data_IF_537118093032
#
_entry.id   IF_537118093032
#
_cell.length_a   1.000
_cell.length_b   1.000
_cell.length_c   1.000
_cell.angle_alpha   90.00
_cell.angle_beta   90.00
_cell.angle_gamma   90.00
#
_symmetry.space_group_name_H-M   'P 1'
#
loop_
_entity.id
_entity.type
_entity.pdbx_description
1 polymer ?
#
# COMPACT_ATOMS: atom_id res chain seq x y z
N UNK A 1 -4.52 39.86 -31.61
CA UNK A 1 -5.00 38.39 -30.83
C UNK A 1 -4.00 37.91 -30.41
N UNK A 2 -2.32 38.39 -30.31
CA UNK A 2 -1.48 38.10 -29.32
C UNK A 2 -1.11 38.54 -28.26
N UNK A 3 -1.75 39.35 -27.77
CA UNK A 3 -1.83 39.83 -26.69
C UNK A 3 -2.57 38.74 -25.21
N UNK A 4 -3.73 37.82 -25.91
CA UNK A 4 -4.86 37.01 -25.23
C UNK A 4 -4.21 36.17 -24.91
N UNK A 5 -2.89 35.34 -25.91
CA UNK A 5 -2.53 34.17 -25.92
C UNK A 5 -1.38 33.92 -25.05
N UNK A 6 -0.79 35.25 -24.79
CA UNK A 6 0.34 35.39 -23.50
C UNK A 6 -0.09 35.41 -22.62
N UNK A 7 -1.39 36.23 -22.02
CA UNK A 7 -1.92 35.73 -21.06
C UNK A 7 -2.72 34.38 -20.33
N UNK A 8 -3.53 34.01 -21.24
CA UNK A 8 -3.67 32.23 -20.64
C UNK A 8 -2.77 31.66 -20.36
N UNK A 9 -1.63 31.40 -21.39
CA UNK A 9 -0.49 30.85 -21.02
C UNK A 9 0.33 30.76 -19.81
N UNK A 10 0.31 32.44 -19.24
CA UNK A 10 0.61 32.88 -18.28
C UNK A 10 -0.03 32.52 -17.06
N UNK A 11 -1.56 32.56 -17.29
CA UNK A 11 -2.35 31.89 -16.10
C UNK A 11 -2.40 30.33 -15.70
N UNK A 12 -2.24 29.24 -17.10
CA UNK A 12 -1.78 28.22 -16.93
C UNK A 12 -0.67 28.17 -15.90
N UNK A 13 0.91 28.52 -16.76
CA UNK A 13 2.09 28.22 -16.01
C UNK A 13 1.86 28.70 -14.17
N UNK A 14 1.21 30.03 -13.99
CA UNK A 14 0.87 29.70 -12.92
C UNK A 14 0.33 28.84 -11.74
N UNK A 15 -1.17 28.02 -12.14
CA UNK A 15 -1.77 27.54 -11.86
C UNK A 15 -1.11 26.08 -11.78
N UNK A 16 0.37 25.72 -12.34
CA UNK A 16 0.59 24.28 -12.34
C UNK A 16 1.84 24.62 -11.04
N UNK A 17 2.11 25.28 -11.31
CA UNK A 17 3.37 26.23 -10.36
C UNK A 17 2.60 26.67 -8.64
N UNK A 18 1.62 26.81 -8.63
CA UNK A 18 1.13 26.71 -7.39
C UNK A 18 0.30 25.82 -6.69
N UNK A 19 0.11 24.56 -7.53
CA UNK A 19 0.12 23.16 -7.90
C UNK A 19 1.08 22.68 -7.28
N UNK A 20 2.57 23.37 -7.35
CA UNK A 20 3.99 22.56 -7.11
C UNK A 20 4.69 23.46 -5.63
N UNK A 21 3.94 24.60 -5.79
CA UNK A 21 4.03 25.22 -4.36
C UNK A 21 3.39 25.15 -2.92
N UNK A 22 2.00 24.45 -3.11
CA UNK A 22 0.98 24.02 -1.97
C UNK A 22 1.93 22.23 -1.86
N UNK A 23 2.93 21.76 -2.65
CA UNK A 23 3.32 20.76 -2.44
C UNK A 23 4.79 20.93 -1.53
N UNK A 24 5.43 21.98 -1.62
CA UNK A 24 6.52 21.97 -1.05
C UNK A 24 6.25 23.02 0.12
N UNK A 25 7.45 22.51 0.83
CA UNK A 25 8.24 23.81 1.65
C UNK A 25 7.57 25.32 1.39
N UNK A 26 7.33 26.31 2.00
CA UNK A 26 7.59 27.93 1.98
C UNK A 26 8.66 28.52 1.40
N UNK A 27 8.85 28.62 0.37
CA UNK A 27 10.03 28.99 -0.85
C UNK A 27 11.18 28.32 -0.95
N UNK A 28 10.89 27.14 -0.84
CA UNK A 28 11.97 25.67 -1.40
C UNK A 28 11.75 25.10 -2.80
N UNK A 29 10.63 25.36 -3.02
CA UNK A 29 10.71 24.92 -4.71
C UNK A 29 11.50 25.59 -5.73
N UNK A 30 12.17 24.91 -6.18
CA UNK A 30 12.93 25.08 -7.49
C UNK A 30 12.53 24.74 -8.62
N UNK A 31 12.45 25.13 -9.57
CA UNK A 31 12.16 24.69 -11.55
C UNK A 31 12.79 24.18 -12.03
N UNK A 32 13.49 23.09 -13.00
CA UNK A 32 14.14 22.72 -13.58
C UNK A 32 13.54 23.11 -15.13
N UNK A 33 14.55 23.02 -15.82
CA UNK A 33 14.29 23.27 -17.31
C UNK A 33 12.83 24.17 -18.15
N UNK A 34 12.83 25.40 -17.14
CA UNK A 34 11.91 26.63 -16.97
C UNK A 34 11.48 26.51 -18.45
N UNK A 35 12.88 27.05 -19.13
CA UNK A 35 12.35 27.51 -20.32
C UNK A 35 12.58 26.34 -21.15
N UNK A 36 12.03 25.11 -21.10
CA UNK A 36 12.21 23.90 -21.69
C UNK A 36 10.37 24.45 -22.80
N UNK A 37 10.59 24.12 -23.66
CA UNK A 37 9.03 24.57 -24.69
C UNK A 37 8.86 22.92 -25.55
N UNK A 38 7.42 22.54 -25.67
CA UNK A 38 7.36 21.36 -26.63
C UNK A 38 7.74 22.63 -28.25
N UNK A 39 7.75 21.91 -29.81
CA UNK A 39 7.94 22.36 -30.82
C UNK A 39 7.02 23.35 -31.55
N UNK A 40 5.85 23.50 -30.60
CA UNK A 40 4.99 24.69 -30.77
C UNK A 40 4.84 25.88 -29.48
N UNK A 41 5.41 25.25 -28.93
CA UNK A 41 6.27 26.49 -27.63
C UNK A 41 5.32 26.08 -26.62
N UNK A 42 4.36 25.70 -26.31
CA UNK A 42 3.84 25.42 -25.45
C UNK A 42 4.55 24.26 -24.24
N UNK A 43 4.30 24.28 -23.03
CA UNK A 43 4.46 23.99 -21.93
C UNK A 43 3.49 22.92 -21.16
N UNK A 44 3.59 21.80 -21.23
CA UNK A 44 2.47 21.32 -21.04
C UNK A 44 3.22 20.71 -18.82
N UNK A 45 4.26 21.19 -19.12
CA UNK A 45 4.86 20.02 -17.39
C UNK A 45 5.55 21.14 -16.86
N UNK A 46 5.13 21.48 -15.65
CA UNK A 46 6.14 22.11 -14.86
C UNK A 46 6.87 20.98 -13.75
N UNK A 47 8.06 21.03 -13.71
CA UNK A 47 8.68 20.08 -12.84
C UNK A 47 9.90 20.90 -12.13
N UNK A 48 10.38 20.31 -10.58
CA UNK A 48 11.58 20.71 -10.00
C UNK A 48 11.54 20.38 -8.72
N UNK A 49 12.51 20.32 -8.25
CA UNK A 49 12.89 19.82 -6.22
C UNK A 49 12.08 21.16 -5.49
N UNK A 50 12.17 20.40 -4.07
CA UNK A 50 12.41 21.35 -3.07
C UNK A 50 12.48 20.51 -1.82
N UNK A 51 11.73 20.82 -0.90
CA UNK A 51 11.59 19.65 0.06
C UNK A 51 9.95 19.74 0.68
N UNK A 52 9.76 18.65 1.45
CA UNK A 52 8.50 18.35 1.72
C UNK A 52 8.44 17.64 3.10
N UNK A 53 8.04 18.76 3.88
CA UNK A 53 8.28 18.66 5.64
C UNK A 53 10.24 18.30 5.51
N UNK A 54 10.93 18.94 5.09
CA UNK A 54 12.36 19.18 5.49
C UNK A 54 12.76 18.21 4.83
N UNK A 55 12.21 17.48 3.73
CA UNK A 55 12.71 16.15 3.54
C UNK A 55 12.80 16.12 1.60
N UNK A 56 13.91 16.08 0.77
CA UNK A 56 14.02 16.54 -0.27
C UNK A 56 13.16 15.77 -1.36
N UNK A 57 12.71 16.17 -2.35
CA UNK A 57 11.39 15.47 -3.06
C UNK A 57 11.68 16.17 -4.26
N UNK A 58 11.59 15.64 -5.38
CA UNK A 58 11.59 15.87 -6.77
C UNK A 58 9.83 15.69 -6.97
N UNK A 59 9.19 16.96 -7.67
CA UNK A 59 8.15 16.52 -8.13
C UNK A 59 7.77 17.24 -9.86
N UNK A 60 6.74 17.09 -10.31
CA UNK A 60 6.55 17.54 -11.73
C UNK A 60 4.48 17.68 -11.24
N UNK A 61 4.30 18.50 -12.40
CA UNK A 61 2.73 19.02 -12.56
C UNK A 61 1.96 18.69 -13.95
N UNK A 62 1.57 18.58 -14.33
CA UNK A 62 0.27 18.36 -15.84
C UNK A 62 -0.72 19.96 -15.49
N UNK A 63 -1.09 19.74 -16.58
CA UNK A 63 -2.41 20.82 -16.50
C UNK A 63 -3.19 20.09 -17.40
N UNK A 64 -4.51 20.17 -17.80
CA UNK A 64 -5.51 19.70 -18.87
C UNK A 64 -5.64 20.97 -19.74
N UNK A 65 -5.16 21.87 -19.47
CA UNK A 65 -6.09 23.44 -19.98
C UNK A 65 -4.49 23.49 -21.23
N UNK A 66 -3.95 23.06 -21.14
CA UNK A 66 -2.84 23.34 -22.14
C UNK A 66 -2.85 21.78 -23.27
N UNK A 67 -3.40 21.89 -23.95
CA UNK A 67 -3.59 21.29 -25.26
C UNK A 67 -3.91 19.71 -24.83
N UNK A 68 -5.34 20.13 -23.94
CA UNK A 68 -5.50 19.16 -23.28
C UNK A 68 -4.76 17.89 -22.05
N UNK A 69 -3.78 18.95 -21.68
CA UNK A 69 -2.92 17.94 -21.28
C UNK A 69 -1.87 17.10 -21.75
N UNK A 70 -1.98 16.71 -23.25
CA UNK A 70 -1.00 15.79 -23.66
C UNK A 70 0.28 16.45 -24.09
N UNK A 71 0.95 15.42 -23.40
CA UNK A 71 2.74 15.51 -23.49
C UNK A 71 2.90 15.14 -24.46
N UNK A 72 4.16 15.96 -24.60
CA UNK A 72 5.32 16.24 -25.59
C UNK A 72 6.22 15.24 -25.46
N UNK A 73 7.14 15.27 -26.43
CA UNK A 73 8.45 14.09 -26.42
C UNK A 73 9.34 14.86 -25.52
N UNK A 74 8.97 16.47 -25.70
CA UNK A 74 10.10 17.15 -25.00
C UNK A 74 10.10 17.20 -23.74
N UNK A 75 8.50 17.38 -23.11
CA UNK A 75 7.65 17.38 -21.67
C UNK A 75 8.18 16.03 -21.00
N UNK A 76 8.21 14.99 -21.90
CA UNK A 76 8.32 13.56 -21.24
C UNK A 76 9.82 13.44 -21.08
N UNK A 77 10.69 14.26 -21.37
CA UNK A 77 12.22 14.04 -21.52
C UNK A 77 12.22 14.90 -20.22
N UNK A 78 11.67 15.89 -19.85
CA UNK A 78 11.71 16.94 -18.92
C UNK A 78 11.41 15.94 -17.64
N UNK A 79 10.10 14.96 -17.61
CA UNK A 79 10.01 14.49 -16.37
C UNK A 79 11.07 13.13 -16.31
N UNK A 80 11.49 12.37 -17.42
CA UNK A 80 12.12 11.64 -17.52
C UNK A 80 13.35 12.46 -16.58
N UNK A 81 13.90 13.67 -16.64
CA UNK A 81 14.98 14.30 -15.92
C UNK A 81 14.66 14.14 -14.67
N UNK A 82 13.83 14.20 -14.43
CA UNK A 82 12.79 14.30 -12.74
C UNK A 82 13.46 13.28 -12.35
N UNK A 83 12.97 11.72 -12.79
CA UNK A 83 13.08 10.58 -12.44
C UNK A 83 14.73 10.15 -12.17
N UNK A 84 15.64 10.49 -13.02
CA UNK A 84 17.07 10.46 -13.44
C UNK A 84 18.04 11.11 -11.94
N UNK A 85 17.34 12.24 -12.12
CA UNK A 85 18.12 12.63 -10.85
C UNK A 85 17.20 12.36 -9.16
N UNK A 86 16.53 11.86 -9.02
CA UNK A 86 15.61 11.44 -8.18
C UNK A 86 16.42 10.25 -7.85
N UNK A 87 16.85 9.40 -8.52
CA UNK A 87 17.38 8.11 -8.62
C UNK A 87 19.14 8.26 -8.04
N UNK A 88 19.41 9.22 -8.75
CA UNK A 88 21.33 9.76 -8.43
C UNK A 88 20.84 10.62 -7.50
N UNK A 89 20.13 11.13 -6.20
CA UNK A 89 20.05 11.84 -5.62
C UNK A 89 19.57 10.66 -4.02
N UNK A 90 18.79 9.32 -4.41
CA UNK A 90 18.03 9.18 -3.53
C UNK A 90 16.65 9.41 -2.90
N UNK A 91 16.28 10.08 -3.96
CA UNK A 91 14.60 10.87 -3.07
C UNK A 91 13.30 10.48 -4.11
N UNK A 92 12.59 10.81 -3.19
CA UNK A 92 11.08 10.43 -3.64
C UNK A 92 10.53 11.32 -4.81
N UNK A 93 9.65 10.72 -5.69
CA UNK A 93 8.82 11.72 -6.51
C UNK A 93 7.41 11.63 -6.56
N UNK A 94 6.87 12.60 -6.56
CA UNK A 94 5.34 13.35 -6.54
C UNK A 94 5.35 13.83 -7.46
N UNK A 95 4.24 13.05 -8.70
CA UNK A 95 3.57 13.51 -9.94
C UNK A 95 2.40 13.75 -9.37
N UNK A 96 1.86 14.88 -10.06
CA UNK A 96 0.55 15.44 -10.43
C UNK A 96 -0.02 15.30 -11.67
N UNK A 97 -0.94 14.64 -11.32
CA UNK A 97 -1.34 14.41 -13.11
C UNK A 97 -2.54 15.30 -13.76
N UNK A 98 -3.02 15.59 -14.83
CA UNK A 98 -3.75 16.28 -15.35
C UNK A 98 -3.61 15.86 -17.19
N UNK A 99 -3.88 14.79 -17.78
CA UNK A 99 -3.44 14.78 -18.14
C UNK A 99 -4.32 13.96 -19.29
N UNK A 100 -4.52 13.99 -20.97
CA UNK A 100 -5.29 13.14 -21.74
C UNK A 100 -4.02 11.76 -22.23
N UNK A 101 -3.21 12.10 -21.42
CA UNK A 101 -1.94 11.46 -22.27
C UNK A 101 -1.56 11.65 -23.52
N UNK A 102 -0.47 11.17 -24.58
CA UNK A 102 -0.10 11.35 -25.48
C UNK A 102 0.13 12.53 -26.11
N UNK A 103 0.84 13.95 -26.64
CA UNK A 103 0.53 14.34 -28.06
C UNK A 103 0.46 14.02 -29.28
N UNK A 104 -0.86 13.06 -30.17
CA UNK A 104 -0.86 12.81 -30.65
C UNK A 104 -0.02 13.15 -32.25
N UNK A 105 -0.11 14.33 -32.82
CA UNK A 105 0.68 15.18 -33.10
C UNK A 105 1.52 14.67 -33.54
N UNK A 106 2.66 14.10 -32.77
CA UNK A 106 3.76 13.90 -32.62
C UNK A 106 4.37 12.49 -32.91
N UNK A 107 3.50 11.63 -33.38
CA UNK A 107 3.25 10.34 -33.74
C UNK A 107 3.77 9.31 -32.85
N UNK A 108 5.07 8.81 -33.39
CA UNK A 108 5.61 7.65 -32.68
C UNK A 108 6.35 8.02 -31.89
N UNK A 109 7.17 8.81 -31.86
CA UNK A 109 8.42 9.72 -31.31
C UNK A 109 7.89 10.01 -29.92
N UNK A 110 6.75 10.34 -29.65
CA UNK A 110 6.07 10.71 -28.39
C UNK A 110 5.63 9.04 -27.74
N UNK A 111 5.61 8.14 -28.21
CA UNK A 111 5.15 6.88 -27.54
C UNK A 111 6.51 5.92 -27.40
N UNK A 112 7.56 6.25 -27.92
CA UNK A 112 9.08 5.88 -27.41
C UNK A 112 9.45 6.62 -26.39
N UNK A 113 9.18 7.92 -25.89
CA UNK A 113 9.27 9.35 -24.58
C UNK A 113 8.36 8.58 -23.68
N UNK A 114 7.63 7.92 -23.88
CA UNK A 114 6.14 7.39 -23.03
C UNK A 114 7.27 6.26 -22.47
N UNK A 115 7.79 4.75 -23.21
CA UNK A 115 8.22 4.17 -23.32
C UNK A 115 9.32 3.86 -22.32
N UNK A 116 10.32 5.53 -22.25
CA UNK A 116 11.58 5.60 -21.74
C UNK A 116 11.46 6.19 -20.37
N UNK A 117 9.86 6.94 -19.98
CA UNK A 117 9.21 6.93 -18.49
C UNK A 117 8.54 5.90 -18.17
N UNK A 118 8.19 4.75 -18.93
CA UNK A 118 7.55 3.54 -18.25
C UNK A 118 9.56 2.87 -17.49
N UNK A 119 10.44 2.94 -18.45
CA UNK A 119 12.01 2.26 -18.01
C UNK A 119 12.03 2.97 -16.98
N UNK A 120 11.72 4.70 -16.52
CA UNK A 120 12.55 5.03 -15.76
C UNK A 120 11.57 5.20 -13.84
N UNK A 121 10.32 4.82 -14.56
CA UNK A 121 9.31 4.77 -13.10
C UNK A 121 9.69 3.37 -13.05
N UNK A 122 9.58 2.06 -13.61
CA UNK A 122 10.22 0.93 -13.12
C UNK A 122 11.74 1.34 -12.18
N UNK A 123 12.75 1.53 -12.96
CA UNK A 123 13.97 1.44 -12.39
C UNK A 123 14.04 1.82 -11.34
N UNK A 124 12.87 2.83 -10.79
CA UNK A 124 12.77 3.88 -9.43
C UNK A 124 12.18 2.69 -8.48
N UNK A 125 11.50 2.29 -8.80
CA UNK A 125 10.35 1.76 -8.04
C UNK A 125 11.57 0.25 -6.95
N UNK A 126 10.43 0.19 -5.79
CA UNK A 126 11.48 -0.56 -4.90
C UNK A 126 12.95 0.39 -4.32
N UNK A 127 13.49 1.66 -4.87
CA UNK A 127 14.70 2.14 -4.78
C UNK A 127 14.14 3.05 -3.90
N UNK A 128 14.12 4.36 -4.65
CA UNK A 128 12.60 5.61 -3.99
C UNK A 128 11.50 5.58 -4.29
N UNK A 129 11.07 6.13 -2.95
CA UNK A 129 9.18 5.83 -3.60
C UNK A 129 8.81 6.87 -4.47
N UNK A 130 7.73 6.45 -5.10
CA UNK A 130 6.66 7.11 -6.46
C UNK A 130 5.50 7.34 -5.59
N UNK A 131 4.96 8.61 -5.53
CA UNK A 131 3.53 9.16 -5.27
C UNK A 131 2.67 10.24 -6.55
N UNK A 132 1.82 9.65 -6.44
CA UNK A 132 0.91 9.75 -8.11
C UNK A 132 -0.20 10.68 -7.62
N UNK A 133 -0.39 11.88 -7.52
CA UNK A 133 -2.04 12.90 -7.32
C UNK A 133 -2.39 12.76 -8.43
N UNK A 134 -3.43 12.25 -8.62
CA UNK A 134 -4.74 12.33 -9.63
C UNK A 134 -5.78 13.40 -9.60
N UNK A 135 -5.22 14.52 -10.39
CA UNK A 135 -5.71 15.42 -9.68
C UNK A 135 -7.20 16.57 -10.85
N UNK A 136 -6.88 15.28 -11.67
CA UNK A 136 -8.24 15.61 -12.79
C UNK A 136 -8.34 14.61 -13.45
N UNK A 137 -8.70 14.99 -15.07
CA UNK A 137 -8.44 13.86 -15.99
C UNK A 137 -6.65 12.83 -16.15
N UNK A 138 -6.76 12.11 -15.60
CA UNK A 138 -5.59 11.11 -15.88
C UNK A 138 -6.13 9.88 -16.98
N UNK A 139 -5.48 9.75 -18.05
CA UNK A 139 -6.35 8.67 -19.08
C UNK A 139 -5.06 8.29 -20.14
N UNK A 140 -5.35 7.23 -20.53
CA UNK A 140 -4.60 6.25 -21.64
C UNK A 140 -3.25 6.21 -20.67
N UNK A 141 -2.15 6.70 -21.68
CA UNK A 141 -0.83 5.99 -21.02
C UNK A 141 -0.46 6.88 -20.18
N UNK A 142 -1.04 8.42 -19.53
CA UNK A 142 -0.54 8.88 -18.45
C UNK A 142 -0.70 8.13 -16.89
N UNK A 143 -2.47 7.64 -17.39
CA UNK A 143 -3.11 6.76 -16.54
C UNK A 143 -2.24 5.15 -16.23
N UNK A 144 -1.48 4.75 -17.06
CA UNK A 144 -0.63 4.24 -16.89
C UNK A 144 1.11 4.33 -16.05
N UNK A 145 1.40 5.26 -16.49
CA UNK A 145 2.49 5.75 -15.73
C UNK A 145 2.13 6.43 -14.56
N UNK A 146 0.78 7.03 -13.94
CA UNK A 146 0.69 7.33 -12.67
C UNK A 146 0.43 6.02 -11.74
N UNK A 147 -0.48 4.96 -12.43
CA UNK A 147 -0.47 3.55 -11.41
C UNK A 147 0.76 2.55 -11.64
N UNK A 148 1.66 3.02 -11.63
CA UNK A 148 3.16 3.13 -11.22
C UNK A 148 3.63 2.89 -10.47
N UNK A 149 3.02 4.25 -9.52
CA UNK A 149 3.70 4.76 -8.39
C UNK A 149 3.18 3.68 -7.02
N UNK A 150 3.81 3.46 -6.59
CA UNK A 150 3.78 2.70 -5.13
C UNK A 150 2.49 3.62 -4.26
N UNK A 151 2.42 4.48 -4.40
CA UNK A 151 1.06 4.73 -3.55
C UNK A 151 0.33 5.79 -4.50
N UNK A 152 -0.97 5.61 -5.04
CA UNK A 152 -1.69 6.45 -5.77
C UNK A 152 -3.07 7.48 -4.99
N UNK A 153 -2.91 8.54 -5.31
CA UNK A 153 -4.10 9.58 -4.14
C UNK A 153 -4.73 10.09 -5.66
N UNK A 154 -5.94 10.27 -5.25
CA UNK A 154 -6.57 10.66 -6.47
C UNK A 154 -7.75 11.57 -5.72
N UNK A 155 -8.24 12.89 -6.68
CA UNK A 155 -9.85 13.89 -6.17
C UNK A 155 -10.83 12.96 -6.75
N UNK A 156 -11.92 13.02 -6.01
CA UNK A 156 -13.43 12.32 -6.04
C UNK A 156 -13.68 12.43 -7.72
N UNK A 157 -13.64 13.22 -8.10
CA UNK A 157 -14.03 14.24 -9.22
C UNK A 157 -13.15 13.80 -10.36
N UNK A 158 -12.15 13.08 -10.00
CA UNK A 158 -10.99 12.49 -11.38
C UNK A 158 -11.79 11.78 -12.20
N UNK A 159 -11.15 11.65 -13.57
CA UNK A 159 -11.47 10.18 -14.19
C UNK A 159 -9.78 9.58 -14.33
N UNK A 160 -10.27 8.12 -14.15
CA UNK A 160 -8.74 7.62 -14.21
C UNK A 160 -8.76 6.23 -14.32
N UNK A 161 -8.26 6.05 -16.61
CA UNK A 161 -8.92 4.76 -16.95
C UNK A 161 -7.77 5.21 -18.27
N UNK A 162 -7.59 3.96 -18.71
CA UNK A 162 -6.62 3.53 -20.01
C UNK A 162 -7.35 3.79 -21.26
N UNK A 163 -8.47 2.84 -21.53
CA UNK A 163 -8.64 2.66 -22.61
C UNK A 163 -10.48 3.75 -22.55
N UNK A 164 -10.76 4.28 -23.65
CA UNK A 164 -12.00 5.23 -24.09
C UNK A 164 -13.03 3.81 -24.83
N UNK A 165 -14.30 4.04 -24.19
CA UNK A 165 -15.19 4.53 -23.97
C UNK A 165 -15.30 4.12 -22.71
N UNK A 166 -15.10 3.52 -21.49
CA UNK A 166 -14.84 3.15 -20.17
C UNK A 166 -14.26 4.42 -19.67
N UNK A 167 -15.31 5.02 -19.37
CA UNK A 167 -15.36 6.54 -18.20
C UNK A 167 -15.43 5.64 -16.43
N UNK A 168 -14.14 5.71 -16.75
CA UNK A 168 -13.64 5.57 -14.81
C UNK A 168 -13.52 6.45 -14.19
N UNK A 169 -14.23 6.54 -12.82
CA UNK A 169 -14.28 7.76 -12.48
C UNK A 169 -12.76 7.42 -10.93
N UNK A 170 -12.17 8.01 -10.56
CA UNK A 170 -11.17 7.85 -9.25
C UNK A 170 -12.13 7.35 -8.05
N UNK A 171 -12.91 7.25 -7.86
CA UNK A 171 -14.12 7.09 -6.75
C UNK A 171 -14.46 5.28 -7.05
N UNK A 172 -14.72 4.77 -8.23
CA UNK A 172 -14.86 3.62 -9.42
C UNK A 172 -13.62 3.12 -9.10
N UNK A 173 -12.69 3.38 -9.21
CA UNK A 173 -11.02 3.18 -9.14
C UNK A 173 -10.82 3.21 -7.50
N UNK A 174 -11.26 3.70 -6.80
CA UNK A 174 -10.78 3.26 -5.66
C UNK A 174 -11.25 1.87 -5.03
N UNK A 175 -13.30 2.04 -5.19
CA UNK A 175 -13.60 1.34 -4.89
C UNK A 175 -12.88 -0.30 -5.63
N UNK A 176 -12.34 -0.19 -6.47
CA UNK A 176 -11.50 -1.47 -7.54
C UNK A 176 -10.08 -1.77 -6.67
N UNK A 177 -9.57 -0.99 -5.83
CA UNK A 177 -8.23 -1.33 -5.27
C UNK A 177 -7.45 -0.50 -5.92
N UNK A 178 -7.35 0.69 -7.14
CA UNK A 178 -6.83 0.93 -8.00
C UNK A 178 -6.30 2.03 -7.27
N UNK A 179 -6.51 3.37 -7.19
CA UNK A 179 -6.62 3.90 -6.08
C UNK A 179 -6.23 3.69 -4.51
N UNK A 180 -5.20 4.36 -3.79
CA UNK A 180 -4.80 3.61 -2.56
C UNK A 180 -5.55 5.21 -1.48
N UNK A 181 -5.45 6.51 -1.93
CA UNK A 181 -6.60 6.87 -1.57
C UNK A 181 -7.09 8.02 -1.59
N UNK A 182 -8.63 8.42 -1.58
CA UNK A 182 -9.42 9.08 -2.15
C UNK A 182 -9.68 10.45 -1.24
N UNK A 183 -9.77 11.83 -2.02
CA UNK A 183 -9.54 12.95 -1.43
C UNK A 183 -10.92 13.70 -2.17
N UNK A 184 -12.17 14.72 -1.50
CA UNK A 184 -12.30 15.22 -1.83
C UNK A 184 -12.07 16.77 -2.39
N UNK A 185 -10.85 17.12 -1.91
CA UNK A 185 -10.23 18.56 -3.02
C UNK A 185 -8.72 18.11 -3.48
N UNK A 186 -7.91 19.13 -4.15
CA UNK A 186 -6.50 18.79 -4.22
C UNK A 186 -5.98 19.27 -2.91
N UNK A 187 -6.13 19.94 -2.21
CA UNK A 187 -5.51 20.27 -1.34
C UNK A 187 -5.49 19.31 0.01
N UNK A 188 -6.28 18.59 0.10
CA UNK A 188 -6.82 17.24 1.32
C UNK A 188 -5.54 16.32 0.35
N UNK A 189 -5.54 15.81 -0.79
CA UNK A 189 -4.74 15.07 -1.56
C UNK A 189 -2.86 15.51 -1.73
N UNK A 190 -2.88 16.61 -1.50
CA UNK A 190 -1.69 17.20 -1.45
C UNK A 190 -1.00 17.11 0.01
N UNK A 191 -2.23 17.10 1.08
CA UNK A 191 -1.67 16.78 2.74
C UNK A 191 -1.67 15.31 2.60
N UNK A 192 -2.35 14.71 2.06
CA UNK A 192 -2.04 13.38 2.21
C UNK A 192 -0.92 12.32 1.73
N UNK A 193 -0.24 13.51 0.40
CA UNK A 193 0.98 12.56 -0.31
C UNK A 193 1.71 13.53 0.55
N UNK A 194 1.99 14.63 1.25
CA UNK A 194 3.03 14.83 2.15
C UNK A 194 3.12 14.17 3.48
N UNK A 195 2.00 13.42 4.11
CA UNK A 195 2.01 12.50 5.07
C UNK A 195 2.56 11.45 4.64
N UNK A 196 2.21 10.75 3.41
CA UNK A 196 2.81 9.64 3.20
C UNK A 196 4.41 9.79 2.48
N UNK A 197 4.03 10.51 2.27
CA UNK A 197 6.19 11.08 2.23
C UNK A 197 6.74 11.54 3.08
N UNK A 198 6.46 11.78 3.85
CA UNK A 198 7.08 11.93 5.08
C UNK A 198 7.08 10.23 6.52
N UNK A 199 5.79 9.65 6.16
CA UNK A 199 6.13 8.05 6.74
C UNK A 199 7.26 6.90 5.96
N UNK A 200 7.32 7.54 4.42
CA UNK A 200 8.29 6.12 3.85
C UNK A 200 9.68 6.71 3.92
N UNK A 201 10.54 6.12 4.01
CA UNK A 201 11.92 6.43 3.82
C UNK A 201 12.33 7.03 2.56
N UNK A 202 13.40 8.07 2.91
CA UNK A 202 13.91 8.43 0.95
C UNK A 202 13.86 8.03 -0.04
N UNK A 203 14.63 6.27 0.60
CA UNK A 203 14.96 5.26 -0.28
C UNK A 203 15.14 4.02 0.23
N UNK A 204 15.34 2.97 -0.26
CA UNK A 204 15.45 2.01 0.69
C UNK A 204 16.70 1.75 1.27
N UNK A 205 17.64 2.43 0.98
CA UNK A 205 18.78 2.25 1.74
C UNK A 205 18.74 2.99 3.39
N UNK A 206 17.76 4.40 2.76
CA UNK A 206 17.86 5.07 4.33
C UNK A 206 16.96 4.66 5.43
N UNK A 207 17.52 5.15 6.66
CA UNK A 207 17.32 4.76 7.74
C UNK A 207 15.65 5.33 8.21
N UNK A 208 14.79 5.03 8.68
CA UNK A 208 12.97 5.10 9.06
C UNK A 208 13.34 6.48 9.75
N UNK A 209 12.16 7.06 9.12
CA UNK A 209 12.24 8.28 9.45
C UNK A 209 11.53 8.22 11.39
N UNK A 210 11.95 9.26 11.83
CA UNK A 210 11.56 9.11 13.29
C UNK A 210 10.99 9.95 13.44
N UNK A 211 9.30 10.25 14.57
CA UNK A 211 8.52 11.17 14.58
C UNK A 211 8.04 11.31 16.15
N UNK A 212 7.81 12.45 16.46
CA UNK A 212 7.70 13.00 17.84
C UNK A 212 6.07 12.21 18.47
N UNK A 213 5.85 10.97 19.09
CA UNK A 213 4.50 10.57 18.91
C UNK A 213 3.94 10.51 20.77
N UNK A 214 2.20 9.84 20.49
CA UNK A 214 1.65 10.44 21.97
C UNK A 214 1.04 8.74 21.48
N UNK A 215 1.17 8.04 23.52
CA UNK A 215 0.46 7.01 22.81
C UNK A 215 -0.99 6.83 22.71
N UNK A 216 -1.56 5.87 22.23
CA UNK A 216 -3.23 5.71 22.19
C UNK A 216 -3.56 5.94 23.49
N UNK A 217 -4.67 6.47 24.15
CA UNK A 217 -5.68 5.97 24.64
C UNK A 217 -6.34 5.02 25.04
N UNK A 218 -6.40 4.19 24.35
CA UNK A 218 -7.85 2.83 24.21
C UNK A 218 -6.55 1.77 24.41
N UNK A 219 -7.14 0.40 24.92
CA UNK A 219 -6.42 -0.43 24.67
C UNK A 219 -7.30 -1.71 23.89
N UNK A 220 -6.72 -3.12 23.15
CA UNK A 220 -7.29 -3.82 22.48
C UNK A 220 -8.54 -4.48 23.29
N UNK A 221 -9.64 -4.93 22.94
CA UNK A 221 -9.93 -5.75 23.58
C UNK A 221 -10.54 -6.96 23.08
N UNK A 222 -11.54 -7.94 23.10
CA UNK A 222 -11.82 -9.77 22.67
C UNK A 222 -12.96 -8.62 21.89
N UNK A 223 -13.23 -9.30 20.50
CA UNK A 223 -14.25 -8.28 19.57
C UNK A 223 -14.31 -7.29 18.93
N UNK A 224 -13.26 -6.31 19.17
CA UNK A 224 -12.74 -4.93 18.74
C UNK A 224 -12.53 -5.16 17.39
N UNK A 225 -12.89 -4.48 16.21
CA UNK A 225 -12.78 -4.41 14.63
C UNK A 225 -11.22 -4.28 14.70
N UNK A 226 -10.68 -4.77 13.20
CA UNK A 226 -9.32 -4.46 12.94
C UNK A 226 -8.72 -2.99 12.87
N UNK A 227 -9.80 -2.60 12.56
CA UNK A 227 -9.31 -0.67 12.58
C UNK A 227 -9.04 -0.62 14.00
N UNK A 228 -9.85 -0.39 15.00
CA UNK A 228 -9.87 -0.72 16.56
C UNK A 228 -8.47 -0.97 16.98
N UNK A 229 -8.03 -2.12 16.60
CA UNK A 229 -6.73 -2.89 16.86
C UNK A 229 -6.04 -2.12 16.76
N UNK A 230 -5.78 -1.90 15.06
CA UNK A 230 -4.85 -1.37 14.54
C UNK A 230 -4.38 0.14 15.28
N UNK A 231 -5.40 1.13 16.16
CA UNK A 231 -5.50 2.28 16.58
C UNK A 231 -5.04 1.72 18.38
N UNK A 232 -5.37 1.17 18.54
CA UNK A 232 -4.66 0.84 20.35
C UNK A 232 -3.41 0.16 20.30
N UNK A 233 -2.55 0.24 19.00
CA UNK A 233 -1.26 -0.36 18.82
C UNK A 233 -0.45 0.56 18.15
N UNK A 234 -1.09 2.21 17.39
CA UNK A 234 -0.50 2.73 16.52
C UNK A 234 -0.25 3.97 17.62
N UNK A 235 1.07 4.46 17.45
CA UNK A 235 0.81 6.22 18.29
C UNK A 235 -0.69 6.78 17.68
N UNK A 236 -0.95 7.82 18.53
CA UNK A 236 -1.74 8.25 18.57
C UNK A 236 -1.93 9.50 17.50
N UNK A 237 -2.86 9.64 16.11
CA UNK A 237 -3.37 10.38 14.90
C UNK A 237 -1.97 9.79 14.01
N UNK A 238 -1.37 8.77 14.01
CA UNK A 238 -0.62 8.58 12.67
C UNK A 238 -0.86 7.40 11.55
N UNK A 239 -2.26 6.99 11.53
CA UNK A 239 -3.31 6.29 11.15
C UNK A 239 -3.09 6.88 9.59
N UNK A 240 -2.54 6.11 8.68
CA UNK A 240 -3.19 6.40 7.30
C UNK A 240 -3.47 5.13 6.45
N UNK A 241 -4.71 4.87 6.28
CA UNK A 241 -5.01 3.57 5.62
C UNK A 241 -5.55 3.98 3.80
N UNK A 242 -4.42 2.80 3.56
CA UNK A 242 -4.23 2.42 2.23
C UNK A 242 -5.21 1.65 1.36
N UNK A 243 -6.17 1.73 0.39
CA UNK A 243 -7.01 1.00 -0.14
C UNK A 243 -8.27 0.77 0.32
N UNK A 244 -8.64 1.54 1.40
CA UNK A 244 -9.76 1.47 1.90
C UNK A 244 -10.93 1.67 1.43
N UNK A 245 -11.39 2.17 0.24
CA UNK A 245 -12.55 2.02 -0.48
C UNK A 245 -12.55 0.70 -1.18
N UNK A 246 -11.62 -0.62 -1.49
CA UNK A 246 -11.57 -1.52 -1.91
C UNK A 246 -12.94 -2.47 -1.56
N UNK A 247 -14.02 -2.58 -2.09
CA UNK A 247 -15.06 -2.59 -0.95
C UNK A 247 -15.60 -4.19 -1.50
N UNK A 248 -14.75 -5.34 -2.29
CA UNK A 248 -14.67 -6.46 -1.86
C UNK A 248 -13.70 -6.59 -0.69
N UNK A 249 -12.79 -5.93 -0.23
CA UNK A 249 -11.76 -6.69 0.81
C UNK A 249 -12.27 -6.43 1.92
N UNK A 250 -12.07 -7.58 3.11
CA UNK A 250 -12.39 -7.47 4.49
C UNK A 250 -10.97 -7.67 4.85
N UNK A 251 -9.95 -6.79 4.18
CA UNK A 251 -8.53 -6.53 4.59
C UNK A 251 -8.64 -5.10 4.77
N UNK A 252 -7.93 -5.08 6.08
CA UNK A 252 -7.12 -3.35 6.40
C UNK A 252 -5.68 -3.40 6.04
N UNK A 253 -5.02 -2.22 5.62
CA UNK A 253 -3.62 -1.94 5.54
C UNK A 253 -4.06 -0.43 5.71
N UNK A 254 -2.55 -0.28 6.32
CA UNK A 254 -2.34 1.08 6.78
C UNK A 254 -0.90 1.08 7.41
N UNK A 255 -0.32 1.95 6.96
CA UNK A 255 1.16 2.98 7.45
C UNK A 255 0.50 3.78 8.74
N UNK A 256 1.10 3.25 9.72
CA UNK A 256 1.33 4.15 10.67
C UNK A 256 2.56 3.98 11.55
N UNK A 257 2.64 5.07 12.76
CA UNK A 257 4.11 4.72 13.57
C UNK A 257 3.62 4.04 14.90
N UNK A 258 4.34 3.62 15.53
CA UNK A 258 4.79 2.38 16.28
C UNK A 258 6.35 3.05 17.35
N UNK A 259 6.00 3.82 18.44
CA UNK A 259 7.24 4.63 18.60
C UNK A 259 7.71 5.65 18.29
N UNK A 260 6.86 6.27 17.60
CA UNK A 260 7.55 7.31 16.38
C UNK A 260 8.25 6.58 15.17
N UNK A 261 8.10 5.13 14.72
CA UNK A 261 8.91 4.81 13.21
C UNK A 261 7.55 4.01 12.64
N UNK A 262 7.58 4.20 11.75
CA UNK A 262 7.25 3.92 10.55
C UNK A 262 6.77 2.20 10.34
N UNK A 263 5.54 1.55 10.65
CA UNK A 263 5.03 0.35 10.64
C UNK A 263 4.03 0.18 9.63
N UNK A 264 4.04 -0.69 8.94
CA UNK A 264 2.77 -1.35 8.15
C UNK A 264 2.13 -2.64 8.67
N UNK A 265 0.98 -1.92 8.82
CA UNK A 265 0.04 -2.98 9.30
C UNK A 265 -1.26 -3.67 8.29
N UNK A 266 -1.35 -4.98 8.29
CA UNK A 266 -1.76 -5.56 7.54
C UNK A 266 -2.95 -6.16 8.65
N UNK A 267 -4.40 -6.32 8.56
CA UNK A 267 -5.17 -6.69 9.25
C UNK A 267 -7.00 -7.31 8.59
N UNK A 268 -6.98 -8.92 9.41
CA UNK A 268 -8.26 -9.86 8.80
C UNK A 268 -9.22 -9.27 9.81
N UNK A 269 -10.72 -9.30 9.16
CA UNK A 269 -11.94 -9.35 10.15
C UNK A 269 -12.68 -10.72 10.07
N UNK A 270 -11.85 -11.74 10.28
CA UNK A 270 -12.78 -12.75 10.26
C UNK A 270 -13.57 -13.52 9.05
N UNK A 271 -13.48 -12.67 8.55
CA UNK A 271 -14.18 -13.62 6.94
C UNK A 271 -13.26 -14.28 6.79
N UNK A 272 -13.43 -15.32 5.68
CA UNK A 272 -12.51 -15.83 4.98
C UNK A 272 -11.67 -15.46 3.91
N UNK A 273 -10.53 -15.27 3.62
CA UNK A 273 -9.74 -14.43 2.77
C UNK A 273 -10.17 -14.83 1.26
N UNK A 274 -10.36 -12.93 0.36
CA UNK A 274 -10.72 -13.57 -0.65
C UNK A 274 -9.43 -13.09 -1.58
N UNK A 275 -9.71 -13.14 -2.59
CA UNK A 275 -8.79 -12.63 -3.78
C UNK A 275 -8.20 -11.35 -3.82
N UNK A 276 -9.50 -10.46 -3.45
CA UNK A 276 -8.75 -8.99 -3.68
C UNK A 276 -8.59 -8.75 -1.85
N UNK A 277 -8.79 -9.50 -0.74
CA UNK A 277 -7.86 -9.50 0.43
C UNK A 277 -6.61 -10.08 0.44
N UNK A 278 -6.03 -10.97 -0.86
CA UNK A 278 -4.65 -10.90 -0.63
C UNK A 278 -4.25 -10.44 -1.81
N UNK A 279 -4.18 -9.44 -2.84
CA UNK A 279 -4.07 -8.66 -3.69
C UNK A 279 -3.13 -7.14 -2.19
N UNK A 280 -4.57 -6.60 -1.97
CA UNK A 280 -4.83 -5.48 -0.90
C UNK A 280 -3.22 -5.73 -0.05
N UNK A 281 -3.59 -6.60 1.17
CA UNK A 281 -2.09 -7.50 1.48
C UNK A 281 -0.55 -8.18 1.00
N UNK A 282 -0.66 -8.32 -0.09
CA UNK A 282 0.61 -8.67 -0.88
C UNK A 282 1.27 -6.99 -1.25
N UNK A 283 -0.03 -6.42 -1.73
CA UNK A 283 0.50 -4.72 -1.94
C UNK A 283 1.03 -3.96 -0.95
N UNK A 284 0.79 -4.38 0.30
CA UNK A 284 1.47 -3.63 1.58
C UNK A 284 2.42 -4.34 2.02
N UNK A 285 2.67 -5.95 1.92
CA UNK A 285 3.38 -6.57 2.09
C UNK A 285 5.30 -6.10 1.50
N UNK A 286 4.75 -5.81 -0.25
CA UNK A 286 5.72 -5.73 -0.64
C UNK A 286 6.38 -4.13 -0.71
N UNK A 287 5.45 -3.32 -0.37
CA UNK A 287 5.41 -1.67 -0.05
C UNK A 287 6.36 -1.21 1.05
N UNK A 288 6.13 -2.24 2.40
CA UNK A 288 7.16 -2.37 3.53
C UNK A 288 8.46 -3.14 3.16
N UNK A 289 8.46 -3.98 2.46
CA UNK A 289 9.44 -4.68 2.24
C UNK A 289 10.54 -4.06 1.41
N UNK A 290 10.00 -3.06 0.04
CA UNK A 290 10.77 -2.53 -0.17
C UNK A 290 11.51 -1.26 -0.10
N UNK A 291 11.36 -0.82 1.32
CA UNK A 291 11.58 0.38 2.10
C UNK A 291 11.96 -0.28 3.73
N UNK A 292 12.20 -1.12 3.59
CA UNK A 292 12.71 -2.00 5.22
C UNK A 292 11.91 -1.50 6.17
N UNK A 293 10.01 -1.18 5.59
CA UNK A 293 9.17 -0.94 7.25
C UNK A 293 8.89 -2.46 7.17
N UNK A 294 8.82 -2.64 9.15
CA UNK A 294 8.30 -3.17 9.54
C UNK A 294 6.90 -3.60 9.62
N UNK A 295 6.43 -5.27 9.57
CA UNK A 295 4.93 -5.54 8.85
C UNK A 295 4.06 -6.02 9.85
N UNK A 296 3.31 -5.40 10.65
CA UNK A 296 2.38 -6.33 11.80
C UNK A 296 1.04 -6.78 10.99
N UNK A 297 0.88 -8.10 11.07
CA UNK A 297 -0.21 -8.73 11.01
C UNK A 297 -0.89 -8.92 11.70
N UNK A 298 -2.30 -8.58 12.05
CA UNK A 298 -3.35 -9.00 13.27
C UNK A 298 -4.21 -10.16 11.77
N UNK A 299 -3.64 -11.52 12.62
CA UNK A 299 -4.31 -12.53 12.07
C UNK A 299 -6.13 -12.80 12.64
N UNK A 300 -7.08 -13.15 12.04
CA UNK A 300 -8.14 -13.38 12.07
C UNK A 300 -9.24 -13.41 10.95
N UNK A 301 -9.30 -14.92 10.45
CA UNK A 301 -9.19 -15.27 9.14
C UNK A 301 -9.57 -17.11 9.17
N UNK A 302 -10.46 -16.89 8.80
CA UNK A 302 -11.39 -18.36 8.36
C UNK A 302 -10.96 -19.17 7.83
N UNK A 303 -9.75 -18.98 6.68
CA UNK A 303 -9.33 -19.91 5.58
C UNK A 303 -9.49 -19.25 4.29
N UNK A 304 -9.86 -19.91 3.13
CA UNK A 304 -9.91 -19.18 2.01
C UNK A 304 -11.23 -19.41 1.56
N UNK A 305 -11.43 -18.16 0.68
CA UNK A 305 -13.38 -18.28 0.24
C UNK A 305 -13.63 -19.40 -1.01
N UNK A 306 -14.44 -20.34 -0.65
CA UNK A 306 -14.96 -21.02 -0.86
C UNK A 306 -15.98 -20.89 -2.04
N UNK A 307 -15.83 -20.33 -3.01
CA UNK A 307 -16.62 -19.76 -4.37
C UNK A 307 -16.45 -20.37 -5.62
N UNK A 308 -17.70 -21.48 -5.96
CA UNK A 308 -17.39 -22.16 -6.96
C UNK A 308 -17.23 -20.94 -8.46
N UNK A 309 -16.52 -21.48 -9.27
CA UNK A 309 -15.96 -20.55 -10.70
C UNK A 309 -14.49 -19.67 -10.40
N UNK A 310 -14.67 -19.58 -8.76
CA UNK A 310 -13.12 -18.49 -8.35
C UNK A 310 -12.11 -19.13 -7.85
N UNK A 311 -11.99 -20.93 -7.92
CA UNK A 311 -11.13 -21.53 -7.11
C UNK A 311 -9.81 -21.20 -7.83
N UNK A 312 -9.43 -21.15 -9.47
CA UNK A 312 -8.09 -20.34 -9.76
C UNK A 312 -8.15 -19.14 -9.24
N UNK A 313 -8.81 -18.05 -9.38
CA UNK A 313 -8.22 -16.90 -8.90
C UNK A 313 -7.62 -17.01 -7.30
N UNK A 314 -8.25 -17.17 -6.66
CA UNK A 314 -8.25 -17.51 -5.27
C UNK A 314 -7.05 -18.43 -5.33
N UNK A 315 -6.78 -19.21 -5.97
CA UNK A 315 -5.20 -20.16 -5.78
C UNK A 315 -4.02 -18.99 -5.95
N UNK A 316 -4.19 -17.71 -7.11
CA UNK A 316 -3.20 -17.47 -8.25
C UNK A 316 -2.80 -16.42 -6.78
N UNK A 317 -3.92 -15.28 -6.41
CA UNK A 317 -3.73 -14.52 -5.51
C UNK A 317 -3.32 -14.48 -4.03
N UNK A 318 -3.82 -16.27 -3.11
CA UNK A 318 -3.08 -17.05 -2.38
C UNK A 318 -1.39 -17.30 -2.57
N UNK A 319 -1.30 -17.74 -3.59
CA UNK A 319 0.02 -17.84 -3.69
C UNK A 319 0.72 -16.53 -3.74
N UNK A 320 0.74 -15.69 -4.64
CA UNK A 320 1.20 -14.43 -4.50
C UNK A 320 0.82 -13.81 -3.24
N UNK A 321 0.39 -13.31 -2.26
CA UNK A 321 -0.08 -13.25 -0.92
C UNK A 321 1.44 -13.95 -0.16
N UNK A 322 0.67 -15.66 -0.42
CA UNK A 322 1.86 -16.41 0.41
C UNK A 322 3.49 -15.81 0.16
N UNK A 323 3.13 -16.13 -1.12
CA UNK A 323 5.28 -15.68 -2.19
C UNK A 323 5.58 -13.61 -1.52
N UNK A 324 5.02 -13.40 -1.18
CA UNK A 324 5.42 -12.08 -0.30
C UNK A 324 5.54 -12.12 0.75
N UNK A 325 4.81 -12.55 1.45
CA UNK A 325 5.20 -12.82 3.08
C UNK A 325 6.55 -14.02 3.63
N UNK A 326 6.35 -14.78 2.66
CA UNK A 326 7.46 -16.23 2.38
C UNK A 326 8.77 -14.82 1.86
N UNK A 327 9.18 -14.33 1.31
CA UNK A 327 10.13 -13.74 0.54
C UNK A 327 10.79 -12.03 1.24
N UNK A 328 9.93 -11.57 2.03
CA UNK A 328 10.28 -10.47 2.57
C UNK A 328 10.62 -10.82 3.71
N UNK A 329 11.98 -9.76 3.53
CA UNK A 329 13.20 -9.73 4.62
C UNK A 329 12.93 -8.47 5.80
N UNK A 330 12.07 -7.70 5.84
CA UNK A 330 12.08 -6.78 6.50
C UNK A 330 11.09 -7.66 7.94
N UNK A 331 11.41 -7.13 9.22
CA UNK A 331 10.61 -7.30 10.61
C UNK A 331 9.25 -7.59 10.26
N UNK A 332 8.82 -9.27 10.56
CA UNK A 332 7.40 -9.83 10.34
C UNK A 332 6.86 -10.30 11.86
N UNK A 333 5.81 -9.95 12.15
CA UNK A 333 5.16 -9.55 13.57
C UNK A 333 3.40 -10.16 13.44
N UNK A 334 3.48 -11.56 13.99
CA UNK A 334 1.69 -12.14 13.62
C UNK A 334 1.56 -12.14 14.73
N UNK A 335 0.07 -11.42 14.99
CA UNK A 335 -0.66 -11.43 16.19
C UNK A 335 -2.30 -12.50 15.53
N UNK A 336 -2.56 -13.06 16.00
CA UNK A 336 -3.71 -14.28 16.22
C UNK A 336 -4.93 -13.34 17.10
N UNK A 337 -5.16 -12.74 16.51
CA UNK A 337 -6.49 -11.78 16.94
C UNK A 337 -7.76 -12.36 17.15
N UNK A 338 -8.28 -13.43 16.22
CA UNK A 338 -9.23 -13.98 16.43
C UNK A 338 -9.16 -15.63 15.70
N UNK A 339 -9.52 -16.13 15.01
CA UNK A 339 -9.20 -17.14 14.18
C UNK A 339 -7.88 -17.16 13.06
N UNK A 340 -7.05 -18.05 13.02
CA UNK A 340 -6.09 -18.69 12.39
C UNK A 340 -6.06 -19.99 11.89
N UNK A 341 -6.97 -20.35 10.89
CA UNK A 341 -7.34 -20.96 10.29
C UNK A 341 -6.57 -22.13 8.77
N UNK A 342 -6.25 -23.35 8.82
CA UNK A 342 -5.28 -23.45 7.86
C UNK A 342 -4.66 -22.42 7.10
N UNK A 343 -4.68 -22.70 5.68
CA UNK A 343 -4.16 -21.50 5.00
C UNK A 343 -3.93 -19.96 5.46
N UNK A 344 -5.12 -19.79 6.11
CA UNK A 344 -4.52 -18.22 6.70
C UNK A 344 -3.66 -18.40 7.40
N UNK A 345 -3.33 -19.43 8.12
CA UNK A 345 -2.29 -19.13 9.22
C UNK A 345 -1.05 -19.64 8.86
N UNK A 346 -0.98 -20.68 7.62
CA UNK A 346 0.40 -20.59 6.72
C UNK A 346 0.51 -19.24 6.34
N UNK A 347 0.19 -18.46 5.79
CA UNK A 347 0.46 -17.34 5.06
C UNK A 347 0.55 -16.11 5.76
N UNK A 348 0.09 -15.90 6.73
CA UNK A 348 -0.20 -15.16 7.96
C UNK A 348 0.39 -14.91 9.18
N UNK A 349 0.36 -16.10 9.77
CA UNK A 349 0.63 -16.54 11.10
C UNK A 349 2.41 -16.93 11.61
N UNK A 350 2.38 -18.06 9.84
CA UNK A 350 3.29 -19.11 10.79
C UNK A 350 4.55 -19.21 10.49
N UNK A 351 5.38 -19.26 11.43
CA UNK A 351 6.68 -19.09 11.49
C UNK A 351 7.48 -19.92 10.42
N UNK A 352 6.54 -20.88 9.98
CA UNK A 352 7.46 -21.91 8.81
C UNK A 352 7.12 -20.79 7.52
N UNK A 353 6.42 -19.76 7.10
CA UNK A 353 6.49 -19.06 6.25
C UNK A 353 6.94 -17.77 6.24
N UNK A 354 8.08 -17.65 7.38
CA UNK A 354 9.13 -16.54 7.30
C UNK A 354 8.72 -15.48 8.46
N UNK A 355 7.35 -15.71 9.30
CA UNK A 355 6.89 -14.60 10.76
C UNK A 355 8.28 -14.93 11.58
N UNK A 356 8.57 -13.49 12.10
CA UNK A 356 9.66 -13.42 13.25
C UNK A 356 9.08 -13.94 14.19
N UNK A 357 8.44 -13.06 14.88
CA UNK A 357 7.41 -13.38 15.87
C UNK A 357 6.05 -14.06 15.19
N UNK A 358 5.07 -15.15 16.34
CA UNK A 358 4.18 -15.12 16.11
C UNK A 358 3.19 -15.34 17.33
N UNK A 359 2.60 -14.35 17.42
CA UNK A 359 1.65 -14.22 19.14
C UNK A 359 -0.18 -14.23 19.15
N UNK A 360 -0.48 -14.84 20.06
CA UNK A 360 -2.05 -14.95 20.32
C UNK A 360 -2.56 -14.58 21.17
N UNK A 361 -3.80 -14.12 21.21
CA UNK A 361 -4.43 -13.80 22.32
C UNK A 361 -4.94 -15.15 22.95
N UNK A 362 -5.56 -14.88 24.25
CA UNK A 362 -5.58 -16.39 24.61
C UNK A 362 -6.80 -17.13 24.56
N UNK A 363 -7.86 -16.25 24.00
CA UNK A 363 -9.17 -16.63 23.05
C UNK A 363 -8.76 -16.94 21.64
N UNK A 364 -8.13 -16.70 20.97
CA UNK A 364 -7.87 -16.82 19.75
C UNK A 364 -7.73 -18.34 19.08
N UNK A 365 -8.16 -18.63 18.34
CA UNK A 365 -8.34 -20.17 17.64
C UNK A 365 -7.11 -20.35 16.43
N UNK A 366 -6.46 -21.39 16.59
CA UNK A 366 -5.39 -21.95 15.59
C UNK A 366 -5.48 -23.14 15.02
N UNK A 367 -6.05 -23.33 14.15
CA UNK A 367 -6.27 -25.02 13.74
C UNK A 367 -6.10 -24.99 12.08
N UNK A 368 -6.12 -26.26 11.82
CA UNK A 368 -5.38 -26.48 10.67
C UNK A 368 -6.75 -27.04 10.01
N UNK A 369 -8.44 -26.69 10.19
CA UNK A 369 -9.38 -26.60 9.64
C UNK A 369 -10.33 -26.03 10.45
N UNK A 370 -11.27 -25.66 9.77
CA UNK A 370 -12.59 -25.13 10.48
C UNK A 370 -13.12 -25.71 11.15
N UNK A 371 -13.30 -25.60 12.59
CA UNK A 371 -14.08 -26.42 13.61
C UNK A 371 -15.21 -26.91 13.38
N UNK A 372 -16.05 -26.70 12.39
CA UNK A 372 -17.00 -27.63 11.58
C UNK A 372 -16.93 -28.64 10.66
N UNK A 373 -15.84 -28.52 9.99
CA UNK A 373 -15.06 -29.13 9.15
C UNK A 373 -14.42 -30.59 9.93
N UNK A 374 -13.49 -29.78 10.74
CA UNK A 374 -12.92 -30.91 11.84
C UNK A 374 -13.53 -31.76 12.67
N UNK A 375 -14.59 -31.34 13.02
CA UNK A 375 -15.35 -31.83 13.81
C UNK A 375 -16.31 -33.43 12.86
N UNK A 376 -16.31 -33.10 11.75
CA UNK A 376 -17.31 -33.96 10.76
C UNK A 376 -16.25 -35.06 10.03
N UNK A 377 -15.03 -34.65 9.87
CA UNK A 377 -13.70 -35.45 9.79
C UNK A 377 -13.39 -36.41 10.98
N UNK A 378 -13.22 -35.90 12.13
CA UNK A 378 -12.35 -36.44 13.42
C UNK A 378 -13.31 -37.19 14.40
N UNK A 379 -14.48 -36.74 14.10
CA UNK A 379 -15.67 -37.26 15.43
C UNK A 379 -16.63 -37.77 14.25
N UNK A 380 -16.20 -37.92 13.35
CA UNK A 380 -17.45 -38.90 12.52
C UNK A 380 -18.43 -39.85 13.20
N UNK A 381 -17.42 -40.77 13.99
CA UNK A 381 -17.92 -42.05 14.90
C UNK A 381 -18.52 -41.75 15.90
N UNK A 382 -18.53 -40.04 16.97
CA UNK A 382 -19.04 -40.26 17.85
C UNK A 382 -20.38 -39.39 17.28
N UNK A 383 -20.50 -38.56 16.17
CA UNK A 383 -21.41 -37.35 15.97
C UNK A 383 -22.94 -38.57 15.26
N UNK A 384 -22.21 -39.78 14.33
CA UNK A 384 -23.15 -41.38 14.68
C UNK A 384 -23.61 -42.08 15.63
N UNK A 385 -23.12 -41.75 16.50
CA UNK A 385 -23.82 -42.30 18.03
C UNK A 385 -24.43 -41.33 18.80
N UNK A 386 -25.11 -40.42 18.06
CA UNK A 386 -25.55 -39.33 18.40
C UNK A 386 -25.14 -38.49 19.57
N UNK A 387 -23.67 -37.73 19.54
CA UNK A 387 -23.25 -36.99 20.18
C UNK A 387 -23.49 -36.10 19.95
N UNK A 388 -23.81 -34.36 20.58
CA UNK A 388 -23.69 -33.52 20.40
C UNK A 388 -22.77 -32.56 19.40
N UNK A 389 -23.07 -32.39 18.54
CA UNK A 389 -21.89 -31.50 17.73
C UNK A 389 -21.48 -30.12 18.04
N UNK A 390 -22.19 -29.76 19.02
CA UNK A 390 -22.09 -28.46 19.49
C UNK A 390 -20.99 -28.85 20.79
N UNK A 391 -21.20 -29.76 21.19
CA UNK A 391 -20.18 -30.55 22.35
C UNK A 391 -18.69 -30.56 22.20
N UNK A 392 -19.00 -31.56 20.80
CA UNK A 392 -17.75 -31.91 19.54
C UNK A 392 -17.05 -31.14 19.39
N UNK A 393 -17.80 -29.55 19.13
CA UNK A 393 -17.22 -28.47 18.37
C UNK A 393 -16.09 -27.74 19.89
N UNK A 394 -16.80 -27.31 20.99
CA UNK A 394 -16.44 -27.16 22.44
C UNK A 394 -15.02 -27.55 22.59
N UNK A 395 -15.17 -29.70 22.78
CA UNK A 395 -13.94 -29.91 22.91
C UNK A 395 -12.54 -30.41 21.42
N UNK A 396 -13.42 -29.87 20.53
CA UNK A 396 -12.12 -29.57 19.34
C UNK A 396 -11.51 -28.03 19.48
N UNK A 397 -12.34 -27.33 20.04
CA UNK A 397 -11.50 -25.74 20.11
C UNK A 397 -10.68 -26.11 21.58
N UNK A 398 -11.04 -26.53 22.74
CA UNK A 398 -10.22 -26.30 23.65
C UNK A 398 -9.09 -27.14 23.53
N UNK A 399 -9.31 -28.71 22.53
CA UNK A 399 -7.75 -29.60 23.13
C UNK A 399 -7.47 -29.44 21.73
N UNK A 400 -7.71 -28.89 20.78
CA UNK A 400 -6.80 -29.19 19.42
C UNK A 400 -6.63 -27.66 18.38
N UNK A 401 -7.68 -26.66 18.89
CA UNK A 401 -7.31 -25.66 18.07
C UNK A 401 -6.90 -24.16 19.51
N UNK A 402 -7.01 -24.98 20.32
CA UNK A 402 -6.63 -23.78 21.58
C UNK A 402 -5.05 -23.07 20.83
N UNK A 403 -5.41 -21.95 21.55
CA UNK A 403 -3.18 -21.34 20.93
C UNK A 403 -3.14 -21.97 22.10
N UNK A 404 -3.24 -22.33 22.74
CA UNK A 404 -1.92 -22.84 24.08
C UNK A 404 -1.79 -24.28 23.63
N UNK A 405 -2.29 -25.25 22.51
CA UNK A 405 -2.31 -26.07 22.07
C UNK A 405 -1.06 -25.94 20.87
N UNK A 406 -1.38 -25.00 19.86
CA UNK A 406 -0.32 -24.01 18.98
C UNK A 406 1.16 -23.51 19.61
N UNK A 407 0.86 -23.07 20.61
CA UNK A 407 2.61 -22.81 21.59
C UNK A 407 2.97 -23.90 21.93
N UNK A 408 2.18 -24.95 22.79
CA UNK A 408 2.93 -26.08 23.21
C UNK A 408 3.96 -27.09 22.30
N UNK A 409 3.07 -26.78 20.49
CA UNK A 409 4.12 -27.44 19.32
C UNK A 409 5.11 -26.36 18.66
N UNK A 410 5.21 -25.21 19.53
CA UNK A 410 6.08 -24.15 19.17
C UNK A 410 5.35 -23.36 17.87
N UNK A 411 4.17 -23.19 17.67
CA UNK A 411 3.65 -22.54 16.24
C UNK A 411 3.25 -21.31 16.64
N UNK A 412 3.26 -20.88 18.31
CA UNK A 412 2.84 -19.21 18.62
C UNK A 412 3.87 -19.16 19.49
N UNK A 413 4.81 -18.06 19.80
CA UNK A 413 5.73 -17.59 20.58
C UNK A 413 4.87 -17.46 22.13
N UNK A 414 4.38 -16.56 22.49
CA UNK A 414 3.71 -15.74 23.27
C UNK A 414 2.17 -15.58 23.00
N UNK A 415 1.39 -16.09 24.33
CA UNK A 415 0.40 -15.89 24.51
C UNK A 415 -0.32 -15.05 25.25
N UNK A 416 -1.23 -13.79 25.56
CA UNK A 416 -1.02 -12.79 25.98
C UNK A 416 -3.00 -12.30 26.23
N UNK A 417 -3.16 -11.20 26.69
CA UNK A 417 -4.62 -10.48 26.81
C UNK A 417 -4.81 -9.35 25.92
N UNK A 418 -5.39 -9.15 25.06
CA UNK A 418 -5.76 -8.62 24.03
C UNK A 418 -4.88 -6.91 24.72
N UNK A 419 -5.33 -6.19 25.57
CA UNK A 419 -4.90 -4.91 26.08
C UNK A 419 -3.60 -5.24 26.22
N UNK A 420 -2.60 -6.24 26.18
CA UNK A 420 -0.95 -6.39 26.23
C UNK A 420 -0.20 -6.14 24.55
N UNK A 421 -1.57 -6.03 24.06
CA UNK A 421 -0.46 -6.09 22.31
C UNK A 421 0.08 -5.16 21.88
N UNK A 422 0.06 -4.01 22.07
CA UNK A 422 0.87 -2.82 22.10
C UNK A 422 2.44 -2.90 22.87
N UNK A 423 2.43 -3.38 24.22
CA UNK A 423 3.35 -3.75 24.67
C UNK A 423 4.58 -4.64 24.15
N UNK A 424 3.60 -5.62 23.95
CA UNK A 424 4.13 -6.82 22.87
C UNK A 424 4.92 -6.77 21.59
N UNK A 425 4.05 -5.72 20.53
CA UNK A 425 4.20 -5.58 19.64
C UNK A 425 5.47 -4.47 19.77
N UNK A 426 5.57 -3.45 20.32
CA UNK A 426 7.01 -3.25 20.58
C UNK A 426 7.90 -3.63 21.32
N UNK A 427 7.68 -4.43 21.93
CA UNK A 427 8.96 -5.33 22.64
C UNK A 427 9.80 -5.90 21.17
N UNK A 428 8.75 -6.89 20.23
CA UNK A 428 9.01 -7.44 19.25
C UNK A 428 9.82 -6.54 17.99
N UNK A 429 9.16 -5.27 18.00
CA UNK A 429 9.91 -4.52 17.11
C UNK A 429 11.60 -3.90 17.37
N UNK A 430 11.67 -3.82 18.79
CA UNK A 430 13.35 -3.27 19.86
C UNK A 430 13.56 -4.36 19.20
N UNK A 431 13.70 -5.69 19.80
CA UNK A 431 14.74 -6.45 19.20
C UNK A 431 14.89 -6.92 17.76
N UNK A 432 14.10 -6.92 16.71
CA UNK A 432 14.17 -6.73 15.39
C UNK A 432 14.52 -5.85 14.91
N UNK A 433 14.93 -4.41 15.00
CA UNK A 433 15.54 -3.52 14.53
C UNK A 433 16.68 -3.85 13.62
N UNK A 434 17.36 -4.83 14.48
CA UNK A 434 18.53 -5.06 14.18
C UNK A 434 18.68 -6.13 12.98
N UNK A 435 17.52 -7.10 12.90
CA UNK A 435 17.03 -7.65 11.69
C UNK A 435 18.05 -7.95 10.21
N UNK A 436 18.69 -8.72 9.67
CA UNK A 436 19.61 -8.62 8.76
C UNK A 436 19.25 -10.18 8.31
N UNK A 437 18.99 -10.37 7.09
CA UNK A 437 18.30 -11.19 6.22
C UNK A 437 20.02 -11.23 5.01
N UNK A 438 19.99 -12.43 4.66
CA UNK A 438 21.00 -12.55 3.90
C UNK A 438 20.80 -13.15 2.42
N UNK A 439 20.04 -13.30 1.63
CA UNK A 439 19.87 -13.88 0.36
C UNK A 439 20.49 -13.89 -0.86
N UNK A 440 20.46 -14.87 -1.52
CA UNK A 440 21.06 -14.86 -2.73
C UNK A 440 20.38 -13.17 -4.12
N UNK A 441 21.48 -12.84 -4.15
CA UNK A 441 20.64 -11.62 -5.29
C UNK A 441 19.76 -12.81 -6.56
N UNK A 442 18.68 -12.08 -6.74
CA UNK A 442 17.81 -12.43 -7.93
C UNK A 442 16.93 -11.28 -8.89
N UNK A 443 16.38 -11.92 -9.70
CA UNK A 443 15.78 -10.66 -10.83
C UNK A 443 14.56 -10.32 -10.38
N UNK A 444 14.09 -11.66 -10.09
CA UNK A 444 12.64 -11.71 -10.15
C UNK A 444 12.11 -12.94 -9.42
N UNK A 445 11.15 -12.47 -8.76
CA UNK A 445 10.14 -13.96 -8.66
C UNK A 445 9.51 -14.20 -9.45
N UNK A 446 9.60 -15.56 -9.56
CA UNK A 446 8.44 -16.20 -10.80
C UNK A 446 6.73 -16.20 -10.34
N UNK A 447 6.68 -15.89 -9.12
CA UNK A 447 5.64 -16.20 -8.51
C UNK A 447 5.00 -15.05 -7.40
#
# INVERSE_FOLDING_TARGET
>A
STLSSSSAASDVYKRQLKRLEALFDDGSFTEIDAYAKSADGSVEVVAGFGTVNECAVYAFSQDITVDGGAVSVAQCAKIKKIYDLALKTGCPVIGVYDSNGVKLTEGFEVMNAYGELVKASTSMSGVCPQISIIAGSCLGTSALIANMADVVIAVKDADFYVTAPSEVTAEESYEAGTVDVLCDTFEEAVDAAKNIASLLPSNNISPAPLFEFAAPSTFANDGDDAMTVINSIADANSVVELKGGYSESKCKTVLATVMGTTVGFVAFEGEPICPCCSYKAEAMVKLCDAYSIPVVTLVNANGAVNKAGKENQCLTAFTKLTSAYATATTPKISVITGNAVGIAYIALAGKGANADFTFAWDKSVASPLPTESAVQFLFNERLANGESKEELKKEYTEKVASPFTAAACGAVDDIFAPADTRAKVIAALDILAGKRENTLPRKHSVK
#
